data_IF_813045720449
#
_entry.id   IF_813045720449
#
_cell.length_a   1.000
_cell.length_b   1.000
_cell.length_c   1.000
_cell.angle_alpha   90.00
_cell.angle_beta   90.00
_cell.angle_gamma   90.00
#
_symmetry.space_group_name_H-M   'P 1'
#
loop_
_entity.id
_entity.type
_entity.pdbx_description
1 polymer ?
#
# COMPACT_ATOMS: atom_id res chain seq x y z
N UNK A 1 18.50 -11.49 -1.36
CA UNK A 1 19.96 -11.07 -1.92
C UNK A 1 19.30 -9.21 -1.19
N UNK A 2 19.91 -9.18 -0.07
CA UNK A 2 20.09 -7.79 0.25
C UNK A 2 20.88 -6.68 -0.13
N UNK A 3 20.34 -5.74 -1.26
CA UNK A 3 21.34 -4.81 -1.41
C UNK A 3 21.17 -3.35 -0.88
N UNK A 4 22.48 -2.62 -0.78
CA UNK A 4 22.28 -1.18 -0.12
C UNK A 4 23.17 -0.46 -1.79
N UNK A 5 21.98 0.25 -1.97
CA UNK A 5 23.24 1.60 -2.70
C UNK A 5 23.79 2.62 -2.36
N UNK A 6 25.52 2.25 -2.76
CA UNK A 6 26.34 3.11 -1.99
C UNK A 6 26.02 3.98 -2.03
N UNK A 7 25.59 5.30 -3.21
CA UNK A 7 25.55 6.42 -3.49
C UNK A 7 24.27 7.09 -2.82
N UNK A 8 23.21 6.18 -2.73
CA UNK A 8 22.03 6.60 -1.75
C UNK A 8 22.10 6.95 -0.52
N UNK A 9 22.59 5.81 0.04
CA UNK A 9 23.37 5.30 1.85
C UNK A 9 23.87 6.81 2.33
N UNK A 10 24.31 7.75 1.40
CA UNK A 10 25.31 9.07 1.88
C UNK A 10 24.05 9.83 2.16
N UNK A 11 22.74 10.17 2.18
CA UNK A 11 22.27 10.86 2.36
C UNK A 11 21.73 10.69 3.64
N UNK A 12 21.96 11.91 4.28
CA UNK A 12 21.39 12.00 5.60
C UNK A 12 20.45 11.74 6.22
N UNK A 13 20.22 11.07 7.33
CA UNK A 13 18.80 10.76 7.81
C UNK A 13 18.07 9.73 6.87
N UNK A 14 17.81 9.97 5.78
CA UNK A 14 16.90 9.45 4.38
C UNK A 14 17.83 7.90 4.21
N UNK A 15 19.10 8.07 3.44
CA UNK A 15 19.83 6.77 3.11
C UNK A 15 19.49 5.49 3.84
N UNK A 16 20.08 5.64 5.36
CA UNK A 16 19.99 4.89 6.06
C UNK A 16 18.55 4.13 6.40
N UNK A 17 17.77 4.97 6.56
CA UNK A 17 16.05 4.32 6.68
C UNK A 17 15.77 3.72 5.27
N UNK A 18 15.84 4.35 4.15
CA UNK A 18 15.31 3.81 2.86
C UNK A 18 16.02 2.89 1.83
N UNK A 19 17.65 3.08 2.31
CA UNK A 19 18.39 2.37 1.26
C UNK A 19 19.31 1.42 1.90
N UNK A 20 19.28 1.10 3.16
CA UNK A 20 20.54 -0.07 3.51
C UNK A 20 19.71 -0.70 3.40
N UNK A 21 20.45 -2.18 3.21
CA UNK A 21 20.46 -3.79 3.37
C UNK A 21 18.87 -4.19 3.13
N UNK A 22 18.09 -3.35 1.86
CA UNK A 22 16.80 -3.32 1.35
C UNK A 22 16.62 -4.85 0.30
N UNK A 23 15.60 -5.27 0.06
CA UNK A 23 15.26 -6.24 -0.51
C UNK A 23 15.57 -5.47 -2.38
N UNK A 24 15.59 -6.36 -3.13
CA UNK A 24 15.21 -5.83 -4.51
C UNK A 24 13.80 -5.24 -4.80
N UNK A 25 12.93 -5.88 -4.26
CA UNK A 25 11.44 -6.43 -4.54
C UNK A 25 11.08 -4.78 -3.32
N UNK A 26 11.26 -4.10 -2.89
CA UNK A 26 11.20 -3.14 -2.10
C UNK A 26 11.68 -1.77 -3.07
N UNK A 27 13.25 -2.09 -3.86
CA UNK A 27 13.47 -1.01 -5.07
C UNK A 27 12.34 -0.89 -6.11
N UNK A 28 11.89 -2.43 -6.81
CA UNK A 28 10.92 -1.84 -7.67
C UNK A 28 9.72 -1.29 -6.98
N UNK A 29 8.90 -1.25 -5.65
CA UNK A 29 8.07 -1.28 -4.96
C UNK A 29 8.59 0.64 -5.46
N UNK A 30 9.48 1.24 -4.73
CA UNK A 30 9.84 2.37 -4.88
C UNK A 30 9.66 3.26 -6.57
N UNK A 31 9.57 2.71 -7.24
CA UNK A 31 9.78 2.49 -8.67
C UNK A 31 8.52 2.73 -9.25
N UNK A 32 7.95 1.63 -8.72
CA UNK A 32 6.50 1.85 -9.05
C UNK A 32 5.90 2.51 -8.97
N UNK A 33 5.93 4.08 -7.86
CA UNK A 33 4.88 4.98 -7.54
C UNK A 33 4.92 6.28 -8.57
N UNK A 34 6.47 6.51 -8.63
CA UNK A 34 6.58 7.63 -9.96
C UNK A 34 6.31 7.30 -10.95
N UNK A 35 6.08 6.10 -11.57
CA UNK A 35 6.18 5.06 -12.46
C UNK A 35 4.73 5.33 -13.18
N UNK A 36 3.56 4.73 -11.96
CA UNK A 36 2.21 4.90 -11.58
C UNK A 36 2.17 6.15 -12.65
N UNK A 37 2.26 7.19 -11.23
CA UNK A 37 1.85 8.53 -11.45
C UNK A 37 2.29 8.85 -12.93
N UNK A 38 3.52 9.01 -13.33
CA UNK A 38 4.12 9.51 -14.73
C UNK A 38 2.61 9.08 -15.60
N UNK A 39 2.24 7.58 -15.65
CA UNK A 39 1.74 7.19 -16.28
C UNK A 39 0.02 7.50 -16.64
N UNK A 40 -0.53 7.64 -15.25
CA UNK A 40 -1.58 7.84 -15.02
C UNK A 40 -1.81 9.57 -15.76
N UNK A 41 -0.77 10.50 -14.96
CA UNK A 41 -1.10 11.95 -15.57
C UNK A 41 0.01 12.75 -16.13
N UNK A 42 0.28 11.82 -17.48
CA UNK A 42 1.24 12.36 -18.53
C UNK A 42 1.41 11.91 -19.35
N UNK A 43 0.81 10.80 -19.63
CA UNK A 43 0.64 9.66 -20.96
C UNK A 43 -1.04 9.86 -21.45
N UNK A 44 -0.83 9.59 -22.90
CA UNK A 44 -2.16 9.42 -23.49
C UNK A 44 -2.75 8.33 -22.95
N UNK A 45 -2.24 7.33 -22.52
CA UNK A 45 -3.10 6.20 -22.47
C UNK A 45 -3.63 6.04 -21.14
N UNK A 46 -2.95 7.35 -19.72
CA UNK A 46 -3.23 7.66 -18.72
C UNK A 46 -5.07 8.52 -18.77
N UNK A 47 -4.57 9.61 -19.59
CA UNK A 47 -6.07 10.36 -19.71
C UNK A 47 -6.82 9.38 -20.59
N UNK A 48 -7.03 8.36 -21.10
CA UNK A 48 -7.60 7.39 -21.71
C UNK A 48 -8.67 6.46 -20.63
N UNK A 49 -7.55 6.35 -19.52
CA UNK A 49 -8.20 5.45 -19.03
C UNK A 49 -8.95 6.49 -17.75
N UNK A 50 -8.49 7.52 -17.32
CA UNK A 50 -9.32 8.68 -16.59
C UNK A 50 -10.69 9.02 -17.13
N UNK A 51 -10.87 9.52 -18.44
CA UNK A 51 -12.08 9.20 -19.38
C UNK A 51 -12.99 8.12 -19.08
N UNK A 52 -12.58 7.01 -19.54
CA UNK A 52 -13.20 6.00 -19.49
C UNK A 52 -13.60 5.67 -17.90
N UNK A 53 -12.75 6.29 -16.71
CA UNK A 53 -13.48 5.78 -15.42
C UNK A 53 -14.26 7.07 -15.06
N UNK A 54 -14.57 7.79 -15.83
CA UNK A 54 -15.37 9.12 -15.26
C UNK A 54 -16.47 8.83 -16.11
N UNK A 55 -16.24 9.19 -17.36
CA UNK A 55 -17.47 8.82 -18.56
C UNK A 55 -17.48 7.63 -19.62
N UNK A 56 -17.49 6.52 -19.69
CA UNK A 56 -17.42 5.43 -20.28
C UNK A 56 -17.73 5.65 -21.71
N UNK A 57 -19.73 6.18 -21.77
CA UNK A 57 -20.21 6.66 -22.26
C UNK A 57 -19.56 8.29 -23.55
N UNK A 58 -18.98 8.65 -23.19
CA UNK A 58 -18.69 10.02 -23.91
C UNK A 58 -17.10 9.58 -24.38
N UNK A 59 -16.43 8.44 -23.55
CA UNK A 59 -15.37 8.17 -24.24
C UNK A 59 -15.46 7.36 -25.43
N UNK A 60 -16.50 6.28 -25.83
CA UNK A 60 -17.21 5.55 -26.65
C UNK A 60 -17.29 6.33 -28.08
N UNK A 61 -17.70 7.07 -27.25
CA UNK A 61 -18.55 8.52 -28.55
C UNK A 61 -16.70 9.18 -29.41
N UNK A 62 -15.94 9.08 -28.33
CA UNK A 62 -14.64 9.72 -28.77
C UNK A 62 -14.10 8.32 -29.50
N UNK A 63 -14.29 7.06 -30.05
CA UNK A 63 -14.26 6.69 -30.17
C UNK A 63 -12.99 5.25 -29.27
N UNK A 64 -12.71 5.91 -28.43
CA UNK A 64 -12.07 4.64 -27.17
C UNK A 64 -12.80 3.52 -27.11
N UNK A 65 -12.41 2.60 -27.36
CA UNK A 65 -12.99 1.25 -27.27
C UNK A 65 -12.96 0.86 -25.23
N UNK A 66 -13.91 1.01 -24.86
CA UNK A 66 -14.28 0.97 -23.17
C UNK A 66 -13.43 -0.53 -23.07
N UNK A 67 -14.53 -1.54 -23.50
CA UNK A 67 -14.11 -2.67 -23.54
C UNK A 67 -12.54 -3.14 -23.44
N UNK A 68 -12.23 -2.81 -24.55
CA UNK A 68 -10.28 -3.51 -24.26
C UNK A 68 -9.88 -2.98 -23.54
N UNK A 69 -10.36 -1.67 -22.75
CA UNK A 69 -9.20 -0.66 -22.05
C UNK A 69 -9.71 -0.97 -20.65
N UNK A 70 -10.62 -1.62 -20.34
CA UNK A 70 -11.72 -2.43 -19.17
C UNK A 70 -10.65 -3.71 -19.09
N UNK A 71 -10.45 -4.48 -19.88
CA UNK A 71 -10.03 -5.50 -20.03
C UNK A 71 -8.43 -5.68 -19.69
N UNK A 72 -7.92 -4.60 -20.41
CA UNK A 72 -6.49 -4.91 -20.32
C UNK A 72 -6.04 -4.04 -18.53
N UNK A 73 -6.83 -2.61 -18.42
CA UNK A 73 -6.50 -2.39 -17.11
C UNK A 73 -6.76 -3.73 -15.84
N UNK A 74 -7.84 -4.60 -16.04
CA UNK A 74 -8.02 -5.43 -15.13
C UNK A 74 -6.71 -6.40 -15.17
N UNK A 75 -6.27 -6.80 -16.02
CA UNK A 75 -5.43 -7.91 -16.42
C UNK A 75 -3.99 -7.31 -15.72
N UNK A 76 -3.87 -6.36 -16.25
CA UNK A 76 -2.57 -5.55 -15.35
C UNK A 76 -2.54 -5.64 -14.22
N UNK A 77 -3.83 -5.02 -13.25
CA UNK A 77 -4.09 -4.92 -11.91
C UNK A 77 -4.08 -6.30 -11.48
N UNK A 78 -4.46 -7.62 -11.69
CA UNK A 78 -4.33 -8.86 -11.54
C UNK A 78 -2.87 -9.23 -11.60
N UNK A 79 -1.85 -8.88 -12.73
CA UNK A 79 -0.45 -9.02 -12.51
C UNK A 79 0.09 -8.41 -11.19
N UNK A 80 -0.40 -6.98 -11.13
CA UNK A 80 0.52 -6.77 -10.12
C UNK A 80 0.02 -6.91 -8.61
N UNK A 81 -1.36 -7.85 -8.59
CA UNK A 81 -1.58 -8.20 -7.09
C UNK A 81 -1.09 -9.48 -7.01
N UNK A 82 -0.78 -10.40 -8.28
CA UNK A 82 0.37 -11.41 -8.12
C UNK A 82 1.74 -11.18 -7.82
N UNK A 83 1.92 -10.39 -8.34
CA UNK A 83 3.38 -9.90 -8.05
C UNK A 83 3.72 -9.36 -6.34
N UNK A 84 2.49 -9.15 -5.88
CA UNK A 84 2.30 -8.31 -4.52
C UNK A 84 2.12 -9.69 -3.47
N UNK A 85 1.21 -10.76 -3.83
CA UNK A 85 1.51 -11.94 -3.85
C UNK A 85 2.90 -12.74 -3.79
N UNK A 86 3.34 -12.64 -4.23
CA UNK A 86 4.86 -12.85 -4.87
C UNK A 86 5.81 -12.78 -3.48
N UNK A 87 5.64 -11.23 -3.33
CA UNK A 87 6.90 -10.40 -2.67
C UNK A 87 6.56 -11.18 -1.02
N UNK A 88 5.02 -11.26 -1.06
CA UNK A 88 4.38 -11.83 0.80
C UNK A 88 5.14 -12.70 0.81
N UNK A 89 4.98 -13.65 0.05
CA UNK A 89 5.10 -15.83 0.37
C UNK A 89 7.06 -15.38 0.32
N UNK A 90 7.88 -14.75 -1.07
CA UNK A 90 8.85 -14.57 -0.77
C UNK A 90 10.05 -14.02 0.03
N UNK A 91 9.50 -13.01 0.16
CA UNK A 91 9.97 -11.65 1.16
C UNK A 91 10.03 -11.55 2.43
N UNK A 92 8.21 -11.34 2.43
CA UNK A 92 7.83 -10.95 3.73
C UNK A 92 7.72 -12.20 4.86
N UNK A 93 7.06 -13.11 4.61
CA UNK A 93 6.63 -14.29 5.34
C UNK A 93 7.72 -15.92 4.43
N UNK A 94 8.20 -15.96 4.25
CA UNK A 94 9.03 -16.99 3.63
C UNK A 94 8.52 -18.60 3.58
N UNK A 95 7.61 -19.00 3.00
CA UNK A 95 7.11 -20.21 2.54
C UNK A 95 5.52 -20.09 2.56
N UNK A 96 4.36 -20.96 2.12
CA UNK A 96 2.94 -20.97 2.43
C UNK A 96 2.46 -21.83 3.39
N UNK A 97 2.36 -21.45 4.66
CA UNK A 97 1.93 -22.49 5.61
C UNK A 97 0.16 -22.40 5.55
N UNK A 98 -0.50 -21.29 5.70
CA UNK A 98 -1.72 -21.81 5.06
C UNK A 98 -2.66 -20.29 4.54
N UNK A 99 -3.92 -20.41 4.47
CA UNK A 99 -4.65 -18.86 3.92
C UNK A 99 -4.33 -18.12 4.82
N UNK A 100 -3.97 -18.12 6.07
CA UNK A 100 -3.78 -16.99 7.51
C UNK A 100 -2.59 -16.28 7.22
N UNK A 101 -1.76 -16.73 6.19
CA UNK A 101 -0.22 -15.74 5.35
C UNK A 101 -0.86 -14.54 5.15
N UNK A 102 -1.72 -14.65 4.53
CA UNK A 102 -2.56 -12.98 4.31
C UNK A 102 -2.88 -12.16 5.16
N UNK A 103 -3.04 -12.89 6.44
CA UNK A 103 -4.04 -11.96 6.97
C UNK A 103 -4.31 -11.32 7.02
N UNK A 104 -5.55 -10.96 5.89
CA UNK A 104 -6.26 -10.29 5.79
C UNK A 104 -5.99 -8.78 4.60
N UNK A 105 -4.66 -8.84 4.60
CA UNK A 105 -4.24 -7.51 4.04
C UNK A 105 -4.54 -7.23 3.22
N UNK A 106 -5.18 -8.08 1.80
CA UNK A 106 -6.23 -7.52 0.80
C UNK A 106 -7.34 -6.58 0.91
N UNK A 107 -7.99 -7.08 2.33
CA UNK A 107 -9.20 -6.11 2.42
C UNK A 107 -8.43 -4.95 3.07
N UNK A 108 -7.25 -4.63 3.38
CA UNK A 108 -6.94 -3.54 3.50
C UNK A 108 -6.62 -2.65 2.88
N UNK A 109 -5.68 -3.81 1.54
CA UNK A 109 -5.46 -2.62 0.20
C UNK A 109 -6.69 -2.44 -0.11
N UNK A 110 -7.71 -2.56 -0.17
CA UNK A 110 -8.93 -2.34 -1.01
C UNK A 110 -9.51 -1.12 -0.06
N UNK A 111 -9.59 -0.84 1.17
CA UNK A 111 -9.80 0.18 2.42
C UNK A 111 -8.73 1.44 1.77
N UNK A 112 -7.34 1.06 1.99
CA UNK A 112 -6.53 2.23 1.07
C UNK A 112 -6.63 2.85 -0.02
N UNK A 113 -7.05 2.11 -1.21
CA UNK A 113 -7.36 2.82 -2.47
C UNK A 113 -8.70 3.59 -2.26
N UNK A 114 -9.51 3.20 -1.19
CA UNK A 114 -10.68 4.05 -1.30
C UNK A 114 -10.37 5.48 -0.38
N UNK A 115 -9.64 5.15 0.22
CA UNK A 115 -9.28 6.31 1.40
C UNK A 115 -8.24 7.03 0.56
N UNK A 116 -7.20 6.54 -0.96
CA UNK A 116 -6.26 7.33 -1.92
C UNK A 116 -7.13 8.02 -2.76
N UNK A 117 -8.44 7.97 -2.81
CA UNK A 117 -9.68 8.28 -4.36
C UNK A 117 -8.61 7.82 -5.21
N UNK A 118 -7.97 6.88 -5.46
CA UNK A 118 -7.21 6.32 -6.71
C UNK A 118 -6.24 7.32 -7.27
N UNK A 119 -5.74 7.96 -6.07
CA UNK A 119 -4.37 9.00 -6.94
C UNK A 119 -3.36 8.04 -6.11
N UNK A 120 -2.09 7.55 -7.28
CA UNK A 120 -1.09 6.81 -6.56
C UNK A 120 -0.05 7.26 -5.59
N UNK A 121 -0.06 8.37 -5.50
CA UNK A 121 1.20 9.37 -4.19
C UNK A 121 0.20 8.86 -2.79
N UNK A 122 -1.19 9.13 -2.77
CA UNK A 122 -2.24 8.79 -1.88
C UNK A 122 -2.52 7.16 -1.39
N UNK A 123 -2.37 6.40 -2.22
CA UNK A 123 -2.07 5.57 -1.83
C UNK A 123 -0.29 4.54 -1.58
N UNK A 124 0.46 5.43 -2.26
CA UNK A 124 1.62 5.39 -1.02
C UNK A 124 2.31 5.54 0.07
N UNK A 125 1.51 7.01 -0.11
CA UNK A 125 1.66 7.26 1.67
C UNK A 125 0.71 6.34 2.72
N UNK A 126 -0.57 6.13 2.15
CA UNK A 126 -1.03 5.47 3.06
C UNK A 126 -0.40 3.83 3.47
N UNK A 127 -0.07 3.11 2.41
CA UNK A 127 0.49 1.96 2.57
C UNK A 127 2.17 2.04 3.53
N UNK A 128 2.65 2.99 3.39
CA UNK A 128 3.42 3.36 4.41
C UNK A 128 3.27 3.15 5.51
N UNK A 129 2.19 4.11 5.69
CA UNK A 129 1.87 5.04 7.13
C UNK A 129 1.13 3.33 7.50
N UNK A 130 0.39 2.27 7.03
CA UNK A 130 -0.23 1.39 7.39
C UNK A 130 1.11 0.49 7.93
N UNK A 131 2.21 -0.31 7.14
CA UNK A 131 3.67 -0.42 6.86
C UNK A 131 3.90 -0.12 8.30
N UNK A 132 4.16 1.30 8.40
CA UNK A 132 4.93 1.68 9.71
C UNK A 132 4.35 1.21 10.78
N UNK A 133 2.75 1.73 11.52
CA UNK A 133 1.89 1.34 12.26
C UNK A 133 2.13 -0.47 12.43
N UNK A 134 1.81 -1.31 11.47
CA UNK A 134 2.10 -2.95 11.38
C UNK A 134 3.18 -3.12 12.19
N UNK A 135 4.55 -2.67 12.02
CA UNK A 135 5.81 -2.82 12.44
C UNK A 135 5.43 -2.17 13.74
N UNK A 136 5.44 -1.28 13.88
CA UNK A 136 5.43 -0.69 15.60
C UNK A 136 4.88 -1.30 16.18
N UNK A 137 3.73 -2.30 15.92
CA UNK A 137 2.57 -3.45 16.68
C UNK A 137 3.42 -4.31 17.11
N UNK A 138 4.58 -4.90 15.85
CA UNK A 138 5.35 -6.25 16.22
C UNK A 138 6.60 -5.95 17.11
N UNK A 139 6.91 -4.39 17.12
CA UNK A 139 7.76 -3.86 17.57
C UNK A 139 7.39 -3.71 19.13
N UNK A 140 6.11 -3.34 19.18
CA UNK A 140 5.51 -3.47 20.96
C UNK A 140 5.45 -4.25 21.14
N UNK A 141 4.64 -5.39 20.49
CA UNK A 141 5.26 -6.94 20.66
C UNK A 141 6.19 -7.44 21.49
N UNK A 142 7.17 -7.37 21.29
CA UNK A 142 8.52 -8.22 21.26
C UNK A 142 9.08 -7.64 22.64
N UNK A 143 10.00 -8.70 23.19
CA UNK A 143 10.63 -8.62 24.33
C UNK A 143 11.48 -7.76 24.68
N UNK A 144 11.61 -6.41 24.01
CA UNK A 144 11.99 -5.57 24.64
C UNK A 144 10.98 -4.42 25.94
N UNK A 145 12.26 -4.19 26.76
CA UNK A 145 11.59 -3.22 27.85
C UNK A 145 10.87 -2.00 27.08
N UNK A 146 9.73 -2.28 27.28
CA UNK A 146 9.21 -0.34 27.14
C UNK A 146 9.70 0.60 28.25
N UNK A 147 10.08 1.53 28.13
CA UNK A 147 10.62 2.55 28.75
C UNK A 147 11.13 2.08 30.15
N UNK A 148 11.89 1.44 29.64
CA UNK A 148 12.33 0.56 31.50
C UNK A 148 11.42 -0.34 31.79
N UNK A 149 10.22 -0.67 31.95
CA UNK A 149 9.43 -1.76 32.35
C UNK A 149 9.18 -3.29 31.80
N UNK A 150 9.02 -4.34 32.54
CA UNK A 150 8.98 -5.41 32.13
C UNK A 150 7.18 -5.06 30.91
N UNK A 151 7.57 -5.83 29.65
CA UNK A 151 6.23 -5.25 28.65
C UNK A 151 5.17 -6.04 28.64
N UNK A 152 3.76 -5.46 29.47
CA UNK A 152 2.66 -5.93 28.98
C UNK A 152 2.39 -6.87 28.61
N UNK A 153 2.76 -6.13 27.38
CA UNK A 153 1.97 -7.05 25.98
C UNK A 153 2.79 -7.97 25.29
N UNK A 154 4.02 -8.57 26.11
CA UNK A 154 4.85 -9.31 25.69
C UNK A 154 4.21 -10.92 26.12
N UNK A 155 3.96 -10.33 27.92
CA UNK A 155 3.25 -11.32 29.14
C UNK A 155 1.99 -12.02 28.74
N UNK A 156 1.09 -10.87 28.36
CA UNK A 156 -0.44 -11.23 28.43
C UNK A 156 -0.84 -11.38 26.99
N UNK A 157 -1.09 -12.50 25.98
CA UNK A 157 -1.21 -13.13 24.78
C UNK A 157 -2.53 -12.03 24.50
N UNK A 158 -3.35 -11.30 25.80
CA UNK A 158 -4.70 -11.13 24.98
C UNK A 158 -4.53 -9.88 25.18
N UNK A 159 -3.33 -9.08 25.53
CA UNK A 159 -3.36 -7.31 25.44
C UNK A 159 -2.52 -7.66 23.37
N UNK A 160 -1.98 -8.31 22.86
CA UNK A 160 -1.60 -8.80 21.87
C UNK A 160 -2.44 -8.95 20.85
N UNK A 161 -4.01 -8.81 20.92
CA UNK A 161 -5.13 -9.48 20.10
C UNK A 161 -5.40 -8.34 19.99
N UNK A 162 -5.28 -7.55 21.13
CA UNK A 162 -5.74 -5.86 21.19
C UNK A 162 -4.90 -4.73 19.87
N UNK A 163 -4.21 -5.22 20.07
CA UNK A 163 -2.69 -4.74 19.34
C UNK A 163 -2.93 -4.67 17.49
N UNK A 164 -3.18 -5.88 17.74
CA UNK A 164 -3.44 -6.92 16.57
C UNK A 164 -4.95 -5.95 15.60
N UNK A 165 -5.94 -5.49 16.08
CA UNK A 165 -7.30 -4.89 15.72
C UNK A 165 -6.53 -3.47 15.33
N UNK A 166 -5.49 -2.81 15.71
CA UNK A 166 -4.94 -1.27 15.69
C UNK A 166 -5.44 -1.33 14.04
N UNK A 167 -4.50 -2.11 12.86
CA UNK A 167 -4.38 -1.89 11.95
C UNK A 167 -6.06 -1.55 11.22
N UNK A 168 -6.48 -2.04 11.83
CA UNK A 168 -8.24 -2.35 10.63
C UNK A 168 -9.30 -1.40 11.75
N UNK A 169 -9.20 -0.87 12.82
CA UNK A 169 -9.36 0.76 13.64
C UNK A 169 -8.31 1.87 12.51
N UNK A 170 -7.63 1.95 12.55
CA UNK A 170 -7.06 2.77 11.79
C UNK A 170 -7.14 3.18 10.10
N UNK A 171 -7.75 1.34 9.40
CA UNK A 171 -8.07 1.80 8.63
C UNK A 171 -9.65 2.63 8.28
N UNK A 172 -10.40 2.16 9.28
CA UNK A 172 -11.70 2.59 9.47
C UNK A 172 -11.65 4.19 9.64
N UNK A 173 -11.38 4.72 10.43
CA UNK A 173 -10.44 6.26 10.85
C UNK A 173 -10.27 6.45 9.44
N UNK A 174 -9.20 6.34 8.88
CA UNK A 174 -8.75 6.63 7.58
C UNK A 174 -9.79 7.08 6.70
N UNK A 175 -11.21 5.63 6.78
CA UNK A 175 -11.91 6.03 5.17
C UNK A 175 -13.20 6.90 5.76
N UNK A 176 -13.38 6.95 7.16
CA UNK A 176 -14.30 8.26 7.98
C UNK A 176 -13.54 9.56 7.22
N UNK A 177 -12.32 9.72 7.87
CA UNK A 177 -11.57 10.95 7.50
C UNK A 177 -11.59 11.74 5.59
N UNK A 178 -11.66 10.57 4.76
CA UNK A 178 -11.32 10.39 3.34
C UNK A 178 -12.91 10.78 2.63
N UNK A 179 -13.80 10.15 3.66
CA UNK A 179 -15.18 10.20 3.28
C UNK A 179 -15.86 11.86 3.24
N UNK A 180 -15.29 12.23 4.37
CA UNK A 180 -15.68 13.52 4.34
C UNK A 180 -15.27 14.49 4.05
N UNK A 181 -14.11 14.52 3.21
CA UNK A 181 -13.09 15.17 2.21
C UNK A 181 -13.72 15.10 0.63
N UNK A 182 -14.21 13.94 0.54
CA UNK A 182 -15.05 13.81 -0.68
C UNK A 182 -16.23 14.07 -0.92
N UNK A 183 -17.11 14.21 0.69
CA UNK A 183 -18.77 15.02 0.27
C UNK A 183 -18.07 16.23 0.63
N UNK A 184 -17.01 16.87 1.33
CA UNK A 184 -17.11 18.33 1.27
C UNK A 184 -16.90 19.15 0.06
N UNK A 185 -15.96 18.23 -1.08
CA UNK A 185 -15.40 18.64 -2.31
C UNK A 185 -16.82 19.00 -3.26
N UNK A 186 -18.03 17.84 -2.77
CA UNK A 186 -19.17 17.80 -4.11
C UNK A 186 -20.32 18.65 -3.25
N UNK A 187 -20.12 19.72 -2.40
CA UNK A 187 -21.16 20.93 -1.77
C UNK A 187 -20.62 21.93 -1.87
N UNK A 188 -19.01 22.28 -2.00
CA UNK A 188 -18.94 23.54 -2.28
C UNK A 188 -18.25 23.39 -4.14
#
# INVERSE_FOLDING_TARGET
PNFSIPLLTQIPILGPIFFTNQSVLVYIGYLMVPLAWYYINRTRPGLHLRAVGEYPAAADALGINVFRMRYMYVFVGGMLAGLSGGTLSLAVAPGWFSELTTGGQGWIAVGLVIFAQWDPVRAAIGSYAFGALRRLILDIQGPLLLFGFDNPFYYNPYLGFFLQMLPYAFTVIVLVIGSREAIRKRIG
#
